data_IF_189521249656
#
_entry.id   IF_189521249656
#
_cell.length_a   1.000
_cell.length_b   1.000
_cell.length_c   1.000
_cell.angle_alpha   90.00
_cell.angle_beta   90.00
_cell.angle_gamma   90.00
#
_symmetry.space_group_name_H-M   'P 1'
#
loop_
_entity.id
_entity.type
_entity.pdbx_description
1 polymer ?
#
# COMPACT_ATOMS: atom_id res chain seq x y z
N UNK A 1 -3.77 29.23 19.70
CA UNK A 1 -3.76 28.67 18.21
C UNK A 1 -4.53 27.32 17.62
N UNK A 2 -5.06 27.50 16.57
CA UNK A 2 -6.24 26.98 15.93
C UNK A 2 -5.48 25.56 16.09
N UNK A 3 -5.93 24.49 16.18
CA UNK A 3 -5.36 23.33 16.43
C UNK A 3 -5.84 22.72 14.89
N UNK A 4 -4.74 21.75 14.45
CA UNK A 4 -5.24 21.17 13.33
C UNK A 4 -6.09 20.35 12.54
N UNK A 5 -7.01 19.87 13.43
CA UNK A 5 -8.26 19.11 13.25
C UNK A 5 -9.21 20.71 12.95
N UNK A 6 -9.16 21.64 13.84
CA UNK A 6 -10.26 22.88 13.26
C UNK A 6 -9.90 23.16 12.02
N UNK A 7 -8.53 23.19 11.56
CA UNK A 7 -8.82 23.73 10.55
C UNK A 7 -9.25 22.90 9.16
N UNK A 8 -9.03 21.32 9.29
CA UNK A 8 -9.20 20.25 8.77
C UNK A 8 -10.83 20.00 9.01
N UNK A 9 -11.81 20.23 10.15
CA UNK A 9 -13.04 20.28 10.42
C UNK A 9 -13.42 21.60 9.16
N UNK A 10 -13.11 22.63 9.46
CA UNK A 10 -13.72 23.74 8.37
C UNK A 10 -13.24 23.60 7.18
N UNK A 11 -11.86 23.02 6.38
CA UNK A 11 -12.42 22.48 5.52
C UNK A 11 -12.85 21.68 4.51
N UNK A 12 -13.49 20.42 5.88
CA UNK A 12 -14.64 19.75 5.41
C UNK A 12 -15.67 20.27 5.12
N UNK A 13 -16.40 20.91 6.35
CA UNK A 13 -17.81 21.72 6.10
C UNK A 13 -17.88 22.80 5.20
N UNK A 14 -16.58 22.95 4.90
CA UNK A 14 -17.22 23.87 3.32
C UNK A 14 -16.69 23.51 2.50
N UNK A 15 -16.52 21.75 2.28
CA UNK A 15 -16.65 21.27 1.21
C UNK A 15 -18.48 20.92 -0.09
N UNK A 16 -17.74 21.27 -1.23
CA UNK A 16 -18.36 21.25 -2.26
C UNK A 16 -18.09 19.84 -3.36
N UNK A 17 -18.95 19.66 -3.74
CA UNK A 17 -18.38 18.53 -4.58
C UNK A 17 -17.58 17.29 -4.14
N UNK A 18 -16.45 17.10 -4.12
CA UNK A 18 -15.45 16.27 -4.03
C UNK A 18 -14.61 16.61 -3.03
N UNK A 19 -14.12 15.99 -1.96
CA UNK A 19 -13.20 16.04 -0.74
C UNK A 19 -12.16 14.85 -1.08
N UNK A 20 -10.89 15.34 -0.92
CA UNK A 20 -9.74 14.51 -0.97
C UNK A 20 -8.66 14.42 0.28
N UNK A 21 -8.88 13.11 0.97
CA UNK A 21 -8.09 13.11 2.24
C UNK A 21 -7.07 12.16 2.19
N UNK A 22 -5.90 12.50 2.35
CA UNK A 22 -4.39 12.20 2.30
C UNK A 22 -3.67 11.96 3.14
N UNK A 23 -3.73 10.45 4.12
CA UNK A 23 -2.55 10.27 5.38
C UNK A 23 -2.37 9.16 5.23
N UNK A 24 -0.84 8.49 5.28
CA UNK A 24 -0.86 6.98 5.33
C UNK A 24 -1.74 6.48 6.67
N UNK A 25 -1.98 7.07 7.95
CA UNK A 25 -2.02 6.75 9.00
C UNK A 25 -3.42 7.26 9.29
N UNK A 26 -4.61 6.08 9.14
CA UNK A 26 -6.10 6.80 9.22
C UNK A 26 -6.71 6.36 10.36
N UNK A 27 -7.62 6.65 11.38
CA UNK A 27 -8.39 5.74 12.11
C UNK A 27 -9.83 6.32 11.71
N UNK A 28 -10.48 5.57 12.38
CA UNK A 28 -12.11 5.56 12.13
C UNK A 28 -12.62 6.35 13.00
N UNK A 29 -12.25 6.77 14.28
CA UNK A 29 -13.06 7.93 14.93
C UNK A 29 -12.24 8.98 14.12
N UNK A 30 -11.17 9.53 14.00
CA UNK A 30 -10.92 10.58 13.34
C UNK A 30 -11.36 10.94 11.99
N UNK A 31 -11.76 10.10 11.15
CA UNK A 31 -12.04 10.08 9.72
C UNK A 31 -13.87 10.41 10.36
N UNK A 32 -14.35 9.30 10.74
CA UNK A 32 -15.33 9.79 11.41
C UNK A 32 -16.10 10.66 11.44
N UNK A 33 -15.43 11.71 12.57
CA UNK A 33 -16.17 13.33 13.05
C UNK A 33 -15.74 13.94 11.40
N UNK A 34 -14.75 13.91 10.73
CA UNK A 34 -14.49 14.97 9.28
C UNK A 34 -15.46 14.82 8.64
N UNK A 35 -16.07 13.33 8.58
CA UNK A 35 -16.88 13.05 7.17
C UNK A 35 -18.54 13.37 7.63
N UNK A 36 -18.74 13.29 9.45
CA UNK A 36 -19.96 13.91 9.68
C UNK A 36 -19.79 15.77 9.83
N UNK A 37 -18.63 16.25 9.41
CA UNK A 37 -18.71 17.88 9.38
C UNK A 37 -18.81 17.76 7.86
N UNK A 38 -18.72 16.49 6.82
CA UNK A 38 -18.26 17.33 5.62
C UNK A 38 -20.25 17.13 4.98
N UNK A 39 -21.09 18.27 4.19
CA UNK A 39 -22.20 17.97 3.62
C UNK A 39 -22.33 16.46 3.00
N UNK A 40 -23.49 15.78 3.35
CA UNK A 40 -23.84 14.28 3.01
C UNK A 40 -23.71 13.83 1.65
N UNK A 41 -24.10 14.77 0.56
CA UNK A 41 -23.97 14.74 -0.69
C UNK A 41 -22.40 15.00 -1.47
N UNK A 42 -21.27 15.30 -0.77
CA UNK A 42 -19.82 15.58 -0.83
C UNK A 42 -19.18 14.09 -0.96
N UNK A 43 -18.83 13.94 -2.58
CA UNK A 43 -18.20 12.48 -2.71
C UNK A 43 -16.85 12.83 -1.91
N UNK A 44 -16.46 11.20 -1.44
CA UNK A 44 -14.96 11.50 -0.61
C UNK A 44 -14.30 10.64 -1.16
N UNK A 45 -12.97 11.36 -1.75
CA UNK A 45 -11.65 10.03 -1.88
C UNK A 45 -10.89 10.01 -0.48
N UNK A 46 -11.03 8.96 0.02
CA UNK A 46 -9.55 8.76 0.90
C UNK A 46 -8.32 8.06 0.32
N UNK A 47 -7.33 8.74 0.66
CA UNK A 47 -5.74 7.94 0.06
C UNK A 47 -4.91 7.44 0.97
N UNK A 48 -4.92 6.75 1.07
CA UNK A 48 -3.79 5.56 2.10
C UNK A 48 -3.24 4.83 2.52
N UNK A 49 -2.24 3.93 3.15
CA UNK A 49 -1.85 2.75 2.61
C UNK A 49 -1.81 1.74 3.67
N UNK A 50 -1.80 0.54 3.59
CA UNK A 50 -2.61 -1.02 4.26
C UNK A 50 -1.51 -1.46 4.61
N UNK A 51 -0.17 -1.06 5.46
CA UNK A 51 0.56 -2.05 5.86
C UNK A 51 0.17 -3.21 6.90
N UNK A 52 0.24 -4.20 6.55
CA UNK A 52 -0.20 -5.32 7.79
C UNK A 52 0.31 -5.10 9.24
N UNK A 53 2.01 -4.76 9.37
CA UNK A 53 2.27 -4.10 10.35
C UNK A 53 1.47 -2.75 11.18
N UNK A 54 1.59 -1.70 10.48
CA UNK A 54 0.79 -0.46 10.80
C UNK A 54 -0.56 -0.82 11.52
N UNK A 55 -1.45 -1.61 10.62
CA UNK A 55 -2.82 -2.32 11.10
C UNK A 55 -2.75 -3.05 12.54
N UNK A 56 -1.84 -4.03 12.54
CA UNK A 56 -1.15 -4.79 13.79
C UNK A 56 -1.36 -4.02 14.87
N UNK A 57 -0.04 -3.02 14.77
CA UNK A 57 0.45 -1.77 15.36
C UNK A 57 -1.27 -0.86 16.20
N UNK A 58 -2.39 -1.05 15.27
CA UNK A 58 -3.70 -0.62 15.18
C UNK A 58 -3.09 1.45 15.19
N UNK A 59 -2.23 1.64 14.27
CA UNK A 59 -2.28 3.02 14.26
C UNK A 59 -2.93 3.41 12.74
N UNK A 60 -3.85 2.80 11.78
CA UNK A 60 -4.44 2.32 10.74
C UNK A 60 -5.63 1.69 11.15
N UNK A 61 -7.06 1.78 10.93
CA UNK A 61 -7.97 0.95 10.66
C UNK A 61 -8.18 0.26 9.58
N UNK A 62 -8.86 -0.45 9.19
CA UNK A 62 -9.26 -1.29 8.16
C UNK A 62 -10.55 -0.64 7.23
N UNK A 63 -11.52 -0.14 8.43
CA UNK A 63 -13.12 -0.17 8.78
C UNK A 63 -13.28 1.15 8.16
N UNK A 64 -11.94 1.74 7.72
CA UNK A 64 -12.22 3.25 6.71
C UNK A 64 -12.89 2.96 5.69
N UNK A 65 -12.83 1.91 5.13
CA UNK A 65 -13.12 1.40 3.71
C UNK A 65 -14.59 1.61 3.74
N UNK A 66 -15.41 1.03 5.19
CA UNK A 66 -16.88 0.82 5.18
C UNK A 66 -17.66 2.12 5.02
N UNK A 67 -16.82 2.95 6.31
CA UNK A 67 -17.13 4.17 6.26
C UNK A 67 -17.19 5.11 5.20
N UNK A 68 -15.96 5.02 3.90
CA UNK A 68 -16.32 5.93 3.11
C UNK A 68 -16.94 5.17 1.71
N UNK A 69 -17.02 3.84 1.87
CA UNK A 69 -18.08 3.32 0.43
C UNK A 69 -19.80 3.19 1.12
N UNK A 70 -20.11 3.39 2.50
CA UNK A 70 -21.37 3.99 2.84
C UNK A 70 -21.52 5.52 2.23
N UNK A 71 -21.09 5.92 1.49
CA UNK A 71 -21.58 7.67 1.35
C UNK A 71 -21.44 7.29 -0.38
N UNK A 72 -22.33 8.33 -0.91
CA UNK A 72 -22.36 8.29 -2.48
C UNK A 72 -21.71 8.96 -2.96
N UNK A 73 -20.59 8.22 -3.73
CA UNK A 73 -19.38 8.08 -4.79
C UNK A 73 -17.96 8.28 -3.79
N UNK A 74 -18.20 7.36 -1.91
CA UNK A 74 -16.99 7.46 -1.99
C UNK A 74 -16.24 6.46 -2.09
N UNK A 75 -14.89 6.57 -2.14
CA UNK A 75 -14.05 5.82 -2.26
C UNK A 75 -12.18 5.74 -1.54
N UNK A 76 -12.31 4.80 -1.25
CA UNK A 76 -10.66 4.22 -0.57
C UNK A 76 -9.37 3.91 -2.12
N UNK A 77 -8.58 4.51 -1.83
CA UNK A 77 -7.39 4.53 -2.60
C UNK A 77 -5.99 4.03 -1.61
N UNK A 78 -5.19 3.32 -1.99
CA UNK A 78 -4.21 2.62 -1.84
C UNK A 78 -2.77 3.09 -2.49
N UNK A 79 -1.77 3.75 -1.86
CA UNK A 79 -0.91 3.81 -2.34
C UNK A 79 0.28 3.66 -1.32
N UNK A 80 0.89 2.62 -1.70
CA UNK A 80 1.65 1.77 -0.73
C UNK A 80 2.58 2.55 -0.09
N UNK A 81 3.16 3.66 -1.24
CA UNK A 81 4.17 4.55 -0.83
C UNK A 81 3.73 6.00 -0.22
N UNK A 82 2.92 6.05 0.11
CA UNK A 82 2.33 7.26 0.38
C UNK A 82 3.00 7.70 1.89
N UNK A 83 3.44 9.10 2.26
CA UNK A 83 3.89 9.48 3.20
C UNK A 83 3.35 11.01 3.15
N UNK A 84 2.88 11.39 2.48
CA UNK A 84 2.24 13.25 2.78
C UNK A 84 0.91 12.68 3.43
N UNK A 85 0.61 14.33 3.53
CA UNK A 85 -0.44 14.60 4.56
C UNK A 85 -0.91 15.55 3.62
N UNK A 86 -2.09 15.63 2.91
CA UNK A 86 -2.76 16.43 2.14
C UNK A 86 -4.35 16.22 1.96
N UNK A 87 -4.83 17.74 2.11
CA UNK A 87 -6.26 17.19 2.37
C UNK A 87 -7.02 18.60 1.67
N UNK A 88 -7.90 18.34 0.35
CA UNK A 88 -8.41 19.23 -0.50
C UNK A 88 -9.58 19.77 -0.34
N UNK A 89 -10.33 20.41 -0.46
CA UNK A 89 -11.73 20.59 -1.04
C UNK A 89 -11.74 21.97 -2.37
N UNK A 90 -12.24 21.66 -3.90
CA UNK A 90 -12.18 22.71 -4.62
C UNK A 90 -10.70 23.21 -4.61
N UNK A 91 -10.66 24.95 -4.23
CA UNK A 91 -9.75 25.49 -4.64
C UNK A 91 -8.90 25.75 -3.09
N UNK A 92 -9.01 25.06 -2.25
CA UNK A 92 -8.65 25.09 -0.86
C UNK A 92 -8.45 23.65 -0.74
N UNK A 93 -6.79 23.96 -0.04
CA UNK A 93 -5.86 22.79 0.20
C UNK A 93 -4.78 22.80 1.27
N UNK A 94 -4.95 21.91 2.34
CA UNK A 94 -4.31 21.76 3.63
C UNK A 94 -2.63 20.68 3.44
N UNK A 95 -1.85 20.87 3.75
CA UNK A 95 -0.97 20.36 4.05
C UNK A 95 0.30 20.24 5.19
N UNK A 96 0.71 19.20 5.44
CA UNK A 96 1.93 18.99 6.50
C UNK A 96 2.00 17.66 7.41
N UNK A 97 2.07 17.64 8.77
CA UNK A 97 2.36 16.41 8.99
C UNK A 97 1.70 15.62 9.90
N UNK A 98 -0.03 16.19 10.44
CA UNK A 98 -0.76 16.19 10.77
C UNK A 98 -1.28 14.63 9.86
N UNK A 99 -1.57 13.28 10.63
CA UNK A 99 -2.57 12.14 10.01
C UNK A 99 -3.81 12.40 10.45
N UNK A 100 -4.42 11.67 9.96
CA UNK A 100 -6.00 11.36 10.34
C UNK A 100 -6.16 10.43 11.29
N UNK A 101 -5.96 11.13 12.77
CA UNK A 101 -5.87 10.37 13.61
C UNK A 101 -6.35 11.50 15.06
N UNK A 102 -6.41 10.94 16.33
CA UNK A 102 -6.91 11.82 17.23
C UNK A 102 -5.81 12.66 17.61
N UNK A 103 -4.76 11.75 18.49
CA UNK A 103 -3.29 12.39 18.54
C UNK A 103 -2.99 13.71 17.70
N UNK A 104 -2.72 13.30 16.21
CA UNK A 104 -2.36 14.27 14.89
C UNK A 104 -3.31 15.58 14.75
N UNK A 105 -4.41 15.39 15.45
CA UNK A 105 -5.56 15.73 15.29
C UNK A 105 -5.92 17.09 16.22
N UNK A 106 -4.98 16.97 17.42
CA UNK A 106 -5.52 17.86 18.57
C UNK A 106 -7.07 17.48 19.43
N UNK A 107 -7.23 15.95 19.01
CA UNK A 107 -8.67 15.18 19.57
C UNK A 107 -8.07 14.88 20.59
N UNK A 108 -6.59 14.67 21.18
CA UNK A 108 -6.45 13.10 22.38
C UNK A 108 -6.03 13.96 23.44
N UNK A 109 -6.35 13.60 24.45
CA UNK A 109 -5.53 14.31 25.32
C UNK A 109 -4.20 14.66 25.97
N UNK A 110 -3.68 13.54 24.99
CA UNK A 110 -2.31 13.20 24.92
C UNK A 110 -2.29 13.57 22.87
N UNK A 111 -2.05 14.85 22.42
CA UNK A 111 -1.84 15.28 21.22
C UNK A 111 -0.75 15.31 21.12
N UNK A 112 -0.06 15.30 19.24
CA UNK A 112 1.24 15.58 18.66
C UNK A 112 1.15 16.82 18.61
N UNK A 113 2.13 17.43 18.62
CA UNK A 113 3.01 18.98 17.87
C UNK A 113 2.80 19.13 16.50
N UNK A 114 1.97 19.28 15.79
CA UNK A 114 1.82 19.00 14.44
C UNK A 114 1.50 20.27 13.87
N UNK A 115 1.85 20.33 12.55
CA UNK A 115 2.14 21.59 11.26
C UNK A 115 0.94 21.32 10.23
N UNK A 116 0.06 21.93 10.34
CA UNK A 116 -0.97 22.42 8.98
C UNK A 116 -1.09 23.18 8.28
N UNK A 117 -0.48 23.44 6.98
CA UNK A 117 -0.71 24.83 6.28
C UNK A 117 -1.61 25.14 5.14
N UNK A 118 -1.73 26.14 4.54
CA UNK A 118 -2.24 25.74 3.59
C UNK A 118 -1.75 26.12 2.49
N UNK A 119 -1.99 25.51 1.36
CA UNK A 119 -1.14 25.17 0.14
C UNK A 119 -1.79 25.98 -1.02
N UNK A 120 -1.55 26.11 -1.84
CA UNK A 120 -2.27 26.74 -3.17
C UNK A 120 -2.79 25.52 -4.55
N UNK A 121 -3.46 24.50 -4.28
CA UNK A 121 -3.85 23.27 -5.22
C UNK A 121 -3.77 23.93 -6.58
N UNK A 122 -3.17 25.07 -6.92
CA UNK A 122 -3.45 25.28 -8.06
C UNK A 122 -1.55 25.61 -8.39
N UNK A 123 -0.76 25.12 -7.60
CA UNK A 123 0.63 25.48 -7.81
C UNK A 123 0.99 24.19 -8.80
N UNK A 124 1.76 24.18 -9.43
CA UNK A 124 2.29 23.28 -9.95
C UNK A 124 2.75 22.00 -9.85
N UNK A 125 3.49 22.34 -8.45
CA UNK A 125 3.88 20.80 -7.98
C UNK A 125 2.84 20.53 -7.03
N UNK A 126 2.19 20.99 -6.52
CA UNK A 126 0.74 20.12 -6.17
C UNK A 126 0.25 19.51 -6.84
N UNK A 127 -0.20 20.10 -8.34
CA UNK A 127 -0.57 19.32 -9.05
C UNK A 127 -0.33 18.33 -10.03
N UNK A 128 1.33 18.50 -9.89
CA UNK A 128 1.90 17.42 -10.14
C UNK A 128 1.92 16.07 -9.28
N UNK A 129 1.75 16.29 -8.01
CA UNK A 129 1.88 15.31 -7.01
C UNK A 129 0.61 14.58 -6.84
N UNK A 130 -0.72 15.61 -6.81
CA UNK A 130 -2.46 14.78 -6.79
C UNK A 130 -2.04 13.76 -8.04
N UNK A 131 -1.87 14.26 -9.06
CA UNK A 131 -1.88 13.45 -10.78
C UNK A 131 -1.13 12.17 -10.29
N UNK A 132 0.16 12.39 -10.01
CA UNK A 132 0.87 11.19 -9.82
C UNK A 132 0.37 10.33 -8.46
N UNK A 133 -0.15 10.82 -7.43
CA UNK A 133 -1.35 10.83 -6.56
C UNK A 133 -2.33 9.45 -7.11
N UNK A 134 -2.97 10.23 -7.66
CA UNK A 134 -4.33 9.49 -8.21
C UNK A 134 -4.00 8.44 -9.38
N UNK A 135 -2.70 8.49 -9.76
CA UNK A 135 -2.44 7.52 -10.84
C UNK A 135 -1.84 6.51 -10.52
N UNK A 136 -0.98 6.65 -9.39
CA UNK A 136 -0.50 5.24 -8.38
C UNK A 136 -0.73 4.95 -7.06
N UNK A 137 -2.11 5.49 -6.92
CA UNK A 137 -3.13 4.60 -6.18
C UNK A 137 -4.20 3.72 -7.08
N UNK A 138 -4.46 2.97 -6.01
CA UNK A 138 -5.53 2.11 -6.48
C UNK A 138 -6.76 1.89 -5.96
N UNK A 139 -8.16 1.27 -6.58
CA UNK A 139 -8.91 1.38 -5.78
C UNK A 139 -9.12 0.00 -4.68
N UNK A 140 -9.42 0.14 -3.23
CA UNK A 140 -9.30 -0.70 -2.15
C UNK A 140 -10.57 -1.52 -2.47
N UNK A 141 -10.33 -3.14 -1.61
CA UNK A 141 -11.95 -3.64 -1.69
C UNK A 141 -11.92 -4.27 -0.65
N UNK A 142 -13.02 -5.57 -0.64
CA UNK A 142 -12.92 -5.81 0.41
C UNK A 142 -11.96 -7.30 0.48
N UNK A 143 -11.51 -7.85 -0.86
CA UNK A 143 -10.76 -9.00 -0.63
C UNK A 143 -9.11 -8.12 -0.17
N UNK A 144 -8.63 -7.18 -0.66
CA UNK A 144 -7.55 -6.44 0.12
C UNK A 144 -7.57 -6.31 1.39
N UNK A 145 -8.75 -5.87 1.85
CA UNK A 145 -9.10 -4.93 3.26
C UNK A 145 -8.98 -6.97 4.13
N UNK A 146 -9.61 -7.57 3.55
CA UNK A 146 -9.46 -9.14 4.03
C UNK A 146 -7.87 -9.56 4.30
N UNK A 147 -7.25 -10.05 3.04
CA UNK A 147 -6.17 -10.21 3.09
C UNK A 147 -4.81 -9.63 4.01
N UNK A 148 -4.80 -8.11 4.40
CA UNK A 148 -4.25 -7.27 5.42
C UNK A 148 -4.60 -7.46 6.73
N UNK A 149 -5.60 -7.82 7.02
CA UNK A 149 -6.35 -8.09 8.23
C UNK A 149 -5.75 -9.39 8.59
N UNK A 150 -5.48 -10.59 7.84
CA UNK A 150 -5.15 -11.92 8.29
C UNK A 150 -3.90 -11.75 7.96
N UNK A 151 -3.25 -10.67 7.38
CA UNK A 151 -1.68 -10.82 7.71
C UNK A 151 -1.44 -9.75 9.04
N UNK A 152 -1.94 -8.52 9.61
CA UNK A 152 -2.15 -8.53 10.66
C UNK A 152 -2.29 -8.60 11.61
N UNK A 153 -3.08 -9.79 11.95
CA UNK A 153 -3.60 -10.99 12.95
C UNK A 153 -1.90 -11.63 12.77
N UNK A 154 -1.82 -12.23 12.22
CA UNK A 154 -0.62 -13.06 12.16
C UNK A 154 0.80 -12.07 12.78
N UNK A 155 0.92 -11.38 12.78
CA UNK A 155 2.11 -10.20 13.04
C UNK A 155 1.76 -10.11 14.77
N UNK A 156 0.33 -9.45 15.28
CA UNK A 156 0.11 -9.72 16.33
C UNK A 156 0.17 -10.60 17.14
N UNK A 157 -0.12 -11.95 17.00
CA UNK A 157 -0.02 -12.82 17.70
C UNK A 157 1.72 -13.19 17.81
N UNK A 158 2.31 -13.00 16.96
CA UNK A 158 3.86 -13.23 17.29
C UNK A 158 4.77 -11.90 18.09
N UNK A 159 4.31 -10.81 18.01
CA UNK A 159 4.78 -9.42 18.20
C UNK A 159 4.19 -8.95 19.96
N UNK A 160 4.91 -9.15 20.47
CA UNK A 160 4.52 -8.16 22.42
C UNK A 160 4.02 -6.84 21.95
N UNK A 161 3.22 -6.35 22.74
CA UNK A 161 2.75 -4.95 22.94
C UNK A 161 4.01 -4.06 22.32
N UNK A 162 4.34 -3.39 21.17
CA UNK A 162 5.43 -2.55 21.59
C UNK A 162 4.73 -1.20 21.73
N UNK A 163 5.17 -0.36 22.47
CA UNK A 163 5.22 0.90 22.96
C UNK A 163 5.02 2.15 21.54
N UNK A 164 6.17 1.55 20.90
CA UNK A 164 6.79 3.02 20.12
C UNK A 164 6.82 1.92 18.18
N UNK A 165 5.65 2.52 17.58
CA UNK A 165 5.75 2.30 16.72
C UNK A 165 6.37 3.50 15.56
N UNK A 166 6.63 4.34 16.15
CA UNK A 166 7.67 5.70 15.54
C UNK A 166 8.71 5.43 14.54
N UNK A 167 9.25 4.52 15.19
CA UNK A 167 10.40 3.81 14.67
C UNK A 167 10.50 2.99 13.17
N UNK A 168 8.76 2.00 13.11
CA UNK A 168 8.66 1.08 12.04
C UNK A 168 8.49 2.02 10.34
N UNK A 169 8.18 3.59 10.80
CA UNK A 169 7.35 4.32 10.00
C UNK A 169 8.52 4.89 9.13
N UNK A 170 9.97 4.32 9.57
CA UNK A 170 11.35 5.40 8.47
C UNK A 170 11.65 4.23 7.47
N UNK A 171 10.60 3.33 6.27
CA UNK A 171 11.22 3.16 4.89
C UNK A 171 10.51 3.80 3.79
N UNK A 172 11.39 4.82 3.69
CA UNK A 172 11.20 5.36 2.45
C UNK A 172 10.93 4.36 1.47
N UNK A 173 9.94 3.90 0.93
CA UNK A 173 9.25 3.51 -0.53
C UNK A 173 9.66 4.39 -1.94
N UNK A 174 10.40 3.94 -2.32
CA UNK A 174 10.80 5.04 -3.46
C UNK A 174 10.05 4.61 -4.34
N UNK A 175 8.80 5.89 -4.96
CA UNK A 175 7.67 5.69 -5.93
C UNK A 175 8.40 5.66 -7.09
N UNK A 176 8.36 4.05 -7.37
CA UNK A 176 9.41 3.93 -8.91
C UNK A 176 8.30 2.22 -9.58
N UNK A 177 9.02 2.07 -10.65
CA UNK A 177 8.75 0.96 -11.15
C UNK A 177 9.55 -0.45 -9.95
N UNK A 178 8.94 -1.35 -9.70
CA UNK A 178 9.12 -2.89 -8.63
C UNK A 178 8.87 -3.78 -9.33
N UNK A 179 9.40 -4.94 -9.24
CA UNK A 179 9.23 -6.39 -9.48
C UNK A 179 10.57 -7.03 -8.31
N UNK A 180 9.90 -8.12 -8.47
CA UNK A 180 10.42 -9.21 -7.40
C UNK A 180 12.12 -9.43 -8.35
N UNK A 181 13.28 -9.63 -7.67
CA UNK A 181 14.37 -9.76 -9.20
C UNK A 181 15.37 -11.12 -8.17
N UNK A 182 14.30 -11.73 -6.90
CA UNK A 182 15.25 -12.80 -6.01
C UNK A 182 14.84 -14.34 -6.62
N UNK A 183 14.97 -15.22 -8.11
CA UNK A 183 14.46 -16.42 -8.60
C UNK A 183 14.32 -16.91 -7.25
N UNK A 184 14.32 -17.25 -6.65
CA UNK A 184 13.83 -18.13 -5.22
C UNK A 184 13.32 -17.46 -3.81
N UNK A 185 11.90 -17.61 -4.22
CA UNK A 185 10.94 -17.05 -3.27
C UNK A 185 10.88 -17.66 -2.33
N UNK A 186 11.17 -19.09 -2.72
CA UNK A 186 11.14 -20.23 -1.71
C UNK A 186 11.96 -20.35 -0.42
N UNK A 187 13.33 -19.39 -0.52
CA UNK A 187 14.33 -19.07 0.28
C UNK A 187 14.32 -17.77 1.04
N UNK A 188 13.63 -17.01 0.48
CA UNK A 188 13.49 -15.48 1.04
C UNK A 188 13.32 -15.08 2.35
N UNK A 189 12.66 -16.22 3.16
CA UNK A 189 12.50 -16.35 4.70
C UNK A 189 14.04 -16.50 5.23
N UNK A 190 14.59 -17.13 4.25
CA UNK A 190 16.05 -18.12 5.45
C UNK A 190 16.95 -17.07 4.75
N UNK A 191 16.58 -16.17 4.32
CA UNK A 191 17.11 -14.55 3.93
C UNK A 191 17.19 -13.75 4.87
N UNK A 192 15.76 -13.71 5.02
CA UNK A 192 14.72 -12.71 5.58
C UNK A 192 15.64 -12.90 7.84
N UNK A 193 15.55 -14.32 8.02
CA UNK A 193 16.33 -14.97 9.37
C UNK A 193 17.95 -14.85 9.60
N UNK A 194 18.55 -14.75 8.67
CA UNK A 194 19.68 -15.12 8.23
C UNK A 194 19.99 -16.73 8.70
N UNK A 195 19.06 -17.34 8.40
CA UNK A 195 19.24 -18.74 8.25
C UNK A 195 19.88 -19.86 6.73
N UNK A 196 20.28 -18.53 5.99
CA UNK A 196 20.38 -19.21 4.75
C UNK A 196 21.95 -19.81 4.55
N UNK A 197 22.88 -19.87 5.31
CA UNK A 197 24.33 -20.23 4.88
C UNK A 197 24.51 -19.96 3.15
N UNK A 198 24.97 -20.75 2.98
CA UNK A 198 25.67 -20.81 1.59
C UNK A 198 24.31 -21.54 0.23
N UNK A 199 23.38 -21.77 0.86
CA UNK A 199 22.10 -21.92 0.26
C UNK A 199 22.03 -21.40 -0.90
N UNK A 200 22.58 -19.88 -1.29
CA UNK A 200 22.37 -19.10 -2.46
C UNK A 200 23.53 -18.64 -3.10
N UNK A 201 23.58 -18.30 -4.18
CA UNK A 201 24.65 -17.84 -5.00
C UNK A 201 24.77 -16.06 -4.52
N UNK A 202 25.98 -15.52 -4.76
CA UNK A 202 26.10 -14.51 -4.14
C UNK A 202 24.95 -13.59 -4.97
N UNK A 203 24.99 -13.47 -5.91
CA UNK A 203 23.73 -12.35 -7.24
C UNK A 203 22.19 -13.07 -6.23
N UNK A 204 22.11 -13.86 -6.34
CA UNK A 204 20.82 -13.89 -6.04
C UNK A 204 20.38 -14.12 -4.30
N UNK A 205 21.10 -14.18 -3.69
CA UNK A 205 21.55 -13.22 -1.77
C UNK A 205 21.14 -12.18 -2.20
N UNK A 206 22.26 -11.03 -2.74
CA UNK A 206 21.94 -10.06 -3.01
C UNK A 206 20.57 -9.04 -3.70
N UNK A 207 20.60 -9.83 -4.51
CA UNK A 207 18.57 -9.92 -5.18
C UNK A 207 17.63 -10.19 -4.11
N UNK A 208 17.66 -11.18 -3.08
CA UNK A 208 16.56 -11.54 -2.03
C UNK A 208 16.74 -10.43 -0.83
N UNK A 209 18.04 -9.95 -0.93
CA UNK A 209 18.23 -8.85 0.29
C UNK A 209 17.97 -7.52 -0.42
N UNK A 210 17.69 -7.44 -1.45
CA UNK A 210 17.13 -5.86 -2.38
C UNK A 210 15.67 -5.92 -1.88
N UNK A 211 14.90 -6.81 -2.44
CA UNK A 211 13.75 -7.83 -2.38
C UNK A 211 13.00 -7.16 -0.86
N UNK A 212 13.85 -7.88 -0.33
CA UNK A 212 13.53 -7.49 1.35
C UNK A 212 13.75 -6.42 1.97
N UNK A 213 14.91 -5.80 1.53
CA UNK A 213 14.21 -4.19 1.87
C UNK A 213 13.44 -3.38 1.25
N UNK A 214 13.15 -3.54 -0.36
CA UNK A 214 11.65 -3.56 -0.96
C UNK A 214 10.46 -3.77 0.42
N UNK A 215 10.61 -5.12 0.54
CA UNK A 215 9.30 -5.60 1.01
C UNK A 215 9.03 -4.96 2.72
N UNK A 216 10.73 -4.98 2.86
CA UNK A 216 10.20 -4.45 4.52
C UNK A 216 9.61 -5.13 5.74
N UNK A 217 10.24 -6.08 5.69
CA UNK A 217 9.03 -7.24 6.76
C UNK A 217 9.70 -6.69 7.81
N UNK A 218 8.47 -6.40 9.15
CA UNK A 218 8.95 -6.51 10.47
C UNK A 218 9.87 -7.33 11.14
N UNK A 219 10.82 -7.40 12.23
CA UNK A 219 11.45 -8.96 12.41
C UNK A 219 10.64 -9.78 13.07
N UNK A 220 11.12 -11.23 13.04
CA UNK A 220 10.92 -11.81 14.27
C UNK A 220 9.78 -12.73 13.74
N UNK A 221 9.33 -12.35 12.19
CA UNK A 221 8.33 -13.28 11.75
C UNK A 221 8.45 -14.91 12.04
N UNK A 222 7.95 -15.26 12.11
CA UNK A 222 7.85 -16.99 11.31
C UNK A 222 7.47 -16.96 9.93
N UNK A 223 7.85 -18.16 9.70
CA UNK A 223 7.59 -18.24 7.81
C UNK A 223 6.10 -18.18 7.63
N UNK A 224 5.01 -18.62 8.55
CA UNK A 224 3.77 -18.40 7.88
C UNK A 224 3.96 -16.79 8.05
N UNK A 225 3.72 -16.43 8.81
CA UNK A 225 3.82 -14.83 9.34
C UNK A 225 4.70 -14.16 7.94
N UNK A 226 5.60 -14.45 7.50
CA UNK A 226 6.26 -13.70 6.68
C UNK A 226 5.85 -14.05 5.18
N UNK A 227 5.52 -14.93 4.79
CA UNK A 227 4.70 -15.05 3.90
C UNK A 227 3.35 -14.64 3.50
N UNK A 228 2.68 -14.40 4.79
CA UNK A 228 1.43 -13.66 4.71
C UNK A 228 1.77 -12.00 4.58
N UNK A 229 3.03 -11.58 5.22
CA UNK A 229 3.43 -10.16 5.02
C UNK A 229 3.60 -10.08 3.72
N UNK A 230 4.81 -10.72 2.77
CA UNK A 230 4.86 -10.27 1.39
C UNK A 230 3.81 -11.17 0.17
N UNK A 231 3.08 -11.62 0.41
CA UNK A 231 1.68 -11.53 -0.13
C UNK A 231 0.96 -10.67 -0.17
N UNK A 232 0.84 -10.27 1.50
CA UNK A 232 -0.31 -8.80 1.33
C UNK A 232 0.59 -7.25 0.87
N UNK A 233 1.95 -7.25 1.09
CA UNK A 233 2.86 -6.39 0.07
C UNK A 233 2.29 -6.68 -1.12
N UNK A 234 2.41 -7.59 -1.96
CA UNK A 234 2.60 -7.88 -3.27
C UNK A 234 0.83 -7.69 -3.36
N UNK A 235 0.21 -8.05 -2.85
CA UNK A 235 -1.50 -7.51 -3.62
C UNK A 235 -1.46 -5.69 -3.82
N UNK A 236 -0.59 -4.93 -3.28
CA UNK A 236 -0.18 -3.51 -3.21
C UNK A 236 0.46 -3.11 -4.19
N UNK A 237 1.00 -3.77 -4.62
CA UNK A 237 2.49 -3.75 -5.65
C UNK A 237 1.61 -2.89 -7.05
N UNK A 238 1.56 -1.98 -7.38
CA UNK A 238 0.91 -1.60 -8.51
C UNK A 238 1.25 -2.64 -9.88
N UNK A 239 2.49 -3.42 -10.45
CA UNK A 239 3.07 -3.87 -11.42
C UNK A 239 2.40 -5.48 -11.26
N UNK A 240 2.56 -5.67 -10.30
CA UNK A 240 2.17 -7.04 -9.57
C UNK A 240 0.66 -7.23 -9.88
N UNK A 241 -0.42 -6.11 -9.48
CA UNK A 241 -1.62 -6.09 -9.85
C UNK A 241 -2.08 -5.95 -11.58
N UNK A 242 -1.11 -5.07 -12.10
CA UNK A 242 -1.86 -4.55 -13.42
C UNK A 242 -1.27 -6.41 -14.49
N UNK A 243 -0.14 -7.02 -13.84
CA UNK A 243 -0.24 -8.54 -14.74
C UNK A 243 -1.40 -9.53 -14.06
N UNK A 244 -1.83 -9.15 -12.63
CA UNK A 244 -2.65 -10.06 -12.75
C UNK A 244 -3.60 -9.67 -13.11
N UNK A 245 -4.40 -8.41 -13.03
CA UNK A 245 -5.56 -7.89 -14.30
C UNK A 245 -5.42 -8.73 -15.39
N UNK A 246 -4.51 -8.94 -16.28
CA UNK A 246 -4.40 -9.46 -17.56
C UNK A 246 -4.44 -11.23 -17.42
N UNK A 247 -3.91 -11.66 -16.41
CA UNK A 247 -4.29 -13.06 -16.08
C UNK A 247 -5.94 -13.13 -15.77
N UNK A 248 -6.84 -12.38 -15.60
CA UNK A 248 -7.83 -13.25 -15.65
C UNK A 248 -8.31 -13.53 -17.48
N UNK A 249 -7.78 -12.81 -18.42
CA UNK A 249 -7.81 -13.22 -19.43
C UNK A 249 -6.91 -14.67 -20.29
N UNK A 250 -6.10 -14.98 -19.42
CA UNK A 250 -5.18 -15.51 -19.59
C UNK A 250 -3.30 -14.96 -20.61
N UNK A 251 -2.64 -14.59 -19.57
CA UNK A 251 -1.58 -13.89 -19.75
C UNK A 251 -0.45 -14.94 -20.36
N UNK A 252 -0.32 -14.50 -21.71
CA UNK A 252 1.31 -15.10 -22.32
C UNK A 252 2.12 -14.43 -21.81
N UNK A 253 3.26 -14.95 -21.83
CA UNK A 253 4.39 -14.65 -21.52
C UNK A 253 5.07 -13.59 -22.54
N UNK A 254 4.16 -13.51 -23.74
CA UNK A 254 4.93 -12.12 -25.04
C UNK A 254 4.59 -10.66 -24.40
N UNK A 255 2.76 -10.95 -23.79
CA UNK A 255 2.04 -9.45 -23.67
C UNK A 255 2.90 -9.43 -21.90
N UNK A 256 3.27 -10.39 -20.94
CA UNK A 256 3.58 -9.91 -20.21
C UNK A 256 5.06 -9.31 -20.00
N UNK A 257 5.95 -9.75 -20.77
CA UNK A 257 7.66 -9.15 -21.03
C UNK A 257 7.28 -7.11 -21.80
N UNK A 258 6.46 -7.34 -23.21
CA UNK A 258 5.86 -6.22 -23.57
C UNK A 258 5.22 -5.65 -22.75
N UNK A 259 4.62 -5.43 -21.44
CA UNK A 259 4.40 -4.64 -20.58
C UNK A 259 5.14 -4.00 -19.39
N UNK A 260 5.95 -5.14 -19.10
CA UNK A 260 7.04 -4.60 -18.64
C UNK A 260 8.12 -3.98 -18.78
N UNK A 261 8.21 -4.24 -20.78
CA UNK A 261 9.44 -3.26 -21.04
C UNK A 261 8.83 -2.18 -21.43
N UNK A 262 7.75 -1.61 -21.65
CA UNK A 262 6.89 -0.27 -21.64
C UNK A 262 7.06 0.00 -20.28
N UNK A 263 7.58 -0.41 -19.55
CA UNK A 263 7.58 0.34 -17.79
C UNK A 263 8.46 0.46 -17.18
N UNK A 264 9.57 -0.08 -18.15
CA UNK A 264 11.01 -0.04 -17.61
C UNK A 264 11.68 0.84 -17.51
N UNK A 265 12.66 1.27 -16.37
CA UNK A 265 13.28 2.31 -16.28
C UNK A 265 14.36 2.40 -17.40
N UNK A 266 14.91 3.40 -18.24
CA UNK A 266 16.10 3.54 -19.09
C UNK A 266 17.24 2.18 -18.97
N UNK A 267 17.70 2.39 -17.60
CA UNK A 267 18.93 1.82 -16.51
C UNK A 267 18.48 1.18 -15.67
N UNK A 268 17.71 0.00 -15.96
CA UNK A 268 17.24 -1.05 -15.60
C UNK A 268 18.09 -2.36 -15.32
N UNK A 269 18.48 -2.80 -14.62
CA UNK A 269 20.11 -4.07 -14.16
C UNK A 269 19.48 -5.18 -15.28
N UNK A 270 18.08 -5.36 -15.30
CA UNK A 270 17.49 -6.78 -15.50
C UNK A 270 16.35 -6.84 -16.85
N UNK A 271 16.21 -7.26 -17.44
CA UNK A 271 15.33 -7.76 -19.01
C UNK A 271 14.09 -7.84 -18.76
N UNK A 272 12.88 -7.70 -19.55
CA UNK A 272 11.57 -7.60 -19.33
C UNK A 272 10.99 -8.91 -19.06
N UNK A 273 11.84 -9.92 -19.88
CA UNK A 273 12.04 -11.71 -20.01
C UNK A 273 12.35 -11.98 -18.42
N UNK A 274 13.66 -11.68 -17.76
CA UNK A 274 14.06 -11.88 -16.43
C UNK A 274 13.22 -11.90 -15.32
N UNK A 275 12.86 -10.21 -15.21
CA UNK A 275 11.46 -10.33 -14.74
C UNK A 275 10.57 -10.81 -14.63
N UNK A 276 9.99 -11.00 -15.44
CA UNK A 276 8.87 -11.88 -15.79
C UNK A 276 9.42 -13.21 -15.30
N UNK A 277 9.87 -13.48 -15.13
CA UNK A 277 10.37 -15.49 -14.97
C UNK A 277 10.16 -15.44 -13.50
N UNK A 278 10.88 -13.91 -12.75
CA UNK A 278 11.50 -13.84 -11.21
C UNK A 278 9.48 -13.81 -10.63
N UNK A 279 8.87 -12.78 -11.55
CA UNK A 279 7.37 -12.49 -10.79
C UNK A 279 6.51 -14.08 -11.07
N UNK A 280 6.40 -14.49 -12.12
CA UNK A 280 6.05 -15.98 -12.42
C UNK A 280 6.33 -16.76 -10.92
N UNK A 281 7.05 -17.06 -10.71
CA UNK A 281 7.53 -17.75 -9.77
C UNK A 281 6.74 -17.06 -8.64
N UNK A 282 7.22 -15.83 -7.94
CA UNK A 282 6.58 -15.62 -6.74
C UNK A 282 5.46 -15.92 -6.63
N UNK A 283 4.40 -15.25 -7.95
CA UNK A 283 3.16 -15.12 -7.99
C UNK A 283 2.54 -16.77 -7.81
N UNK A 284 3.48 -17.93 -8.24
CA UNK A 284 2.98 -19.34 -7.66
C UNK A 284 3.39 -19.70 -6.65
N UNK A 285 4.76 -19.39 -5.80
CA UNK A 285 4.93 -19.25 -4.13
C UNK A 285 3.75 -18.67 -3.74
N UNK A 286 3.35 -17.55 -3.22
CA UNK A 286 2.92 -16.42 -2.13
C UNK A 286 1.55 -16.58 -2.55
N UNK A 287 1.07 -17.11 -3.92
CA UNK A 287 -0.09 -17.30 -3.99
C UNK A 287 -0.95 -18.45 -4.82
N UNK A 288 -0.73 -19.66 -3.97
CA UNK A 288 -0.76 -21.04 -5.11
C UNK A 288 -1.80 -21.41 -4.95
N UNK A 289 -3.02 -20.72 -4.48
CA UNK A 289 -4.00 -21.51 -4.89
C UNK A 289 -4.74 -20.46 -5.49
N UNK A 290 -4.13 -19.08 -5.93
CA UNK A 290 -4.65 -18.52 -7.49
C UNK A 290 -3.97 -18.18 -8.86
N UNK A 291 -2.92 -19.04 -9.03
CA UNK A 291 -2.18 -19.42 -10.00
C UNK A 291 -1.54 -20.79 -10.00
N UNK A 292 -1.76 -20.72 -11.55
CA UNK A 292 -0.84 -22.29 -12.16
C UNK A 292 -0.39 -22.22 -13.57
N UNK A 293 0.93 -23.03 -13.48
CA UNK A 293 1.42 -22.80 -14.84
C UNK A 293 0.69 -23.63 -15.75
N UNK A 294 0.51 -23.23 -16.89
CA UNK A 294 0.30 -24.01 -18.04
C UNK A 294 1.55 -24.31 -19.53
N UNK A 295 1.69 -25.60 -19.12
CA UNK A 295 2.42 -25.82 -20.23
C UNK A 295 2.42 -25.39 -21.69
N UNK A 296 1.09 -25.27 -21.99
CA UNK A 296 1.01 -25.22 -23.70
C UNK A 296 0.94 -23.38 -23.86
N UNK A 297 2.30 -22.80 -23.85
CA UNK A 297 3.04 -21.40 -24.10
C UNK A 297 3.23 -20.63 -22.76
N UNK A 298 3.24 -21.44 -21.83
CA UNK A 298 4.14 -20.66 -20.68
C UNK A 298 2.84 -19.43 -20.39
N UNK A 299 1.85 -19.92 -19.73
CA UNK A 299 0.39 -19.17 -19.97
C UNK A 299 0.58 -19.15 -18.08
N UNK A 300 -0.07 -18.26 -17.41
CA UNK A 300 0.07 -18.24 -15.86
C UNK A 300 -1.95 -17.78 -16.32
N UNK A 301 -1.96 -18.56 -15.21
CA UNK A 301 -3.83 -18.26 -15.26
C UNK A 301 -4.01 -18.55 -13.91
N UNK A 302 -4.87 -17.71 -13.49
CA UNK A 302 -6.00 -17.59 -12.14
C UNK A 302 -6.74 -19.18 -12.24
N UNK A 303 -6.23 -19.81 -10.97
CA UNK A 303 -7.24 -21.06 -10.72
C UNK A 303 -8.84 -20.26 -10.77
N UNK A 304 -9.69 -21.41 -11.26
CA UNK A 304 -11.18 -20.68 -11.11
C UNK A 304 -11.55 -20.69 -9.66
N UNK A 305 -11.99 -20.44 -9.08
CA UNK A 305 -12.48 -20.92 -7.74
C UNK A 305 -13.83 -22.20 -8.08
N UNK A 306 -13.64 -23.09 -7.39
CA UNK A 306 -14.86 -24.09 -7.23
C UNK A 306 -16.07 -23.75 -7.02
N UNK A 307 -16.92 -23.21 -8.30
CA UNK A 307 -18.47 -23.34 -7.51
C UNK A 307 -18.44 -23.91 -6.32
#
# INVERSE_FOLDING_TARGET
MSLPGDALTALCQAADGRLLLVAPYIKVAALKRLLNAAPPAVAVDVVTRWRPEEVAAGVSDLEVLDLVTERAGGRVLLCPHLHAKYYRCGDKALAGSANLTGAALGWSAMSNLELLLRVDPQDETVRAFEDELLRTSEQADRSIQTAVREAAAAIKAITPPRTDWSDIAMTVFSPGFWLPTCPRPDMLIRVYDDSIGDLLLANALQHARNDIAFINPPLGLNASGFNAFVAAVLRQVRWVRELDRMTNQGLTDQNAIETIERALPEHHDFSAEDLWTVTKEWLIHFFPNDYERIPAGEILRKRRAAL
#
